data_IF_038116847909
#
_entry.id   IF_038116847909
#
_cell.length_a   1.000
_cell.length_b   1.000
_cell.length_c   1.000
_cell.angle_alpha   90.00
_cell.angle_beta   90.00
_cell.angle_gamma   90.00
#
_symmetry.space_group_name_H-M   'P 1'
#
loop_
_entity.id
_entity.type
_entity.pdbx_description
1 polymer ?
#
# COMPACT_ATOMS: atom_id res chain seq x y z
N UNK A 1 5.53 23.84 51.61
CA UNK A 1 5.01 22.67 52.02
C UNK A 1 3.85 22.24 51.81
N UNK A 2 3.80 21.53 50.79
CA UNK A 2 2.08 21.11 50.26
C UNK A 2 1.66 20.32 50.88
N UNK A 3 0.54 21.06 51.13
CA UNK A 3 -1.03 20.36 51.93
C UNK A 3 -1.28 18.68 51.33
N UNK A 4 -1.38 17.99 52.38
CA UNK A 4 -1.73 16.52 51.81
C UNK A 4 -3.10 16.27 51.73
N UNK A 5 -4.28 17.03 51.72
CA UNK A 5 -5.35 16.83 51.53
C UNK A 5 -6.11 16.61 49.95
N UNK A 6 -4.81 16.54 49.15
CA UNK A 6 -5.44 16.89 47.25
C UNK A 6 -4.62 15.36 46.68
N UNK A 7 -5.06 13.94 47.65
CA UNK A 7 -4.38 12.83 46.82
C UNK A 7 -5.68 11.64 46.80
N UNK A 8 -6.86 12.63 46.62
CA UNK A 8 -7.92 11.98 46.32
C UNK A 8 -8.60 11.71 44.96
N UNK A 9 -8.52 10.61 44.14
CA UNK A 9 -9.53 9.76 42.57
C UNK A 9 -8.07 9.97 41.53
N UNK A 10 -7.44 9.41 41.56
CA UNK A 10 -7.13 9.04 40.22
C UNK A 10 -7.17 7.66 40.56
N UNK A 11 -8.24 6.18 40.34
CA UNK A 11 -8.06 5.06 40.65
C UNK A 11 -9.63 5.19 39.54
N UNK A 12 -9.24 4.27 38.49
CA UNK A 12 -9.69 3.52 37.55
C UNK A 12 -9.15 3.83 36.27
N UNK A 13 -9.06 2.73 34.99
CA UNK A 13 -9.65 1.32 35.17
C UNK A 13 -8.55 0.21 33.99
N UNK A 14 -7.81 0.20 34.37
CA UNK A 14 -7.00 -1.22 33.32
C UNK A 14 -7.86 -3.00 33.11
N UNK A 15 -8.58 -2.79 31.79
CA UNK A 15 -9.52 -3.78 31.87
C UNK A 15 -8.11 -4.89 30.50
N UNK A 16 -7.13 -5.38 31.29
CA UNK A 16 -6.23 -5.81 30.24
C UNK A 16 -6.95 -7.51 30.24
N UNK A 17 -7.73 -7.90 29.03
CA UNK A 17 -7.63 -9.18 29.19
C UNK A 17 -7.42 -9.88 28.48
N UNK A 18 -6.25 -10.87 29.16
CA UNK A 18 -5.53 -11.54 29.04
C UNK A 18 -5.95 -12.76 28.99
N UNK A 19 -6.29 -13.46 28.49
CA UNK A 19 -6.99 -15.00 28.32
C UNK A 19 -6.05 -16.13 28.59
N UNK A 20 -4.99 -16.59 29.57
CA UNK A 20 -3.22 -17.47 29.74
C UNK A 20 -3.87 -18.87 28.92
N UNK A 21 -3.21 -18.99 28.33
CA UNK A 21 -1.93 -20.95 28.25
C UNK A 21 -3.27 -21.83 27.68
N UNK A 22 -2.98 -22.23 25.86
CA UNK A 22 -1.70 -23.56 25.94
C UNK A 22 -1.98 -24.92 26.56
N UNK A 23 -1.57 -25.81 25.81
CA UNK A 23 -0.54 -26.52 24.74
C UNK A 23 -1.24 -27.21 23.89
N UNK A 24 -0.81 -27.56 22.79
CA UNK A 24 -1.28 -28.97 21.87
C UNK A 24 0.11 -29.40 20.70
N UNK A 25 0.73 -30.66 21.12
CA UNK A 25 1.29 -30.95 19.92
C UNK A 25 0.58 -31.94 19.02
N UNK A 26 0.90 -32.27 17.96
CA UNK A 26 0.94 -33.36 17.16
C UNK A 26 -0.02 -33.43 16.18
N UNK A 27 0.53 -33.36 15.18
CA UNK A 27 0.07 -34.49 14.08
C UNK A 27 -1.50 -33.93 12.74
N UNK A 28 -1.49 -34.85 11.61
CA UNK A 28 -2.09 -35.40 10.60
C UNK A 28 -2.67 -34.49 9.78
N UNK A 29 -2.04 -34.31 8.92
CA UNK A 29 -2.24 -34.28 7.18
C UNK A 29 -3.83 -34.30 6.75
N UNK A 30 -4.68 -34.18 6.06
CA UNK A 30 -5.57 -34.86 5.54
C UNK A 30 -5.49 -34.38 3.77
N UNK A 31 -5.24 -36.12 3.17
CA UNK A 31 -4.68 -36.07 2.10
C UNK A 31 -6.33 -35.98 1.06
N UNK A 32 -6.00 -35.10 0.14
CA UNK A 32 -6.53 -34.73 -1.05
C UNK A 32 -7.91 -36.20 -1.66
N UNK A 33 -8.76 -36.30 -1.37
CA UNK A 33 -9.50 -37.07 -2.69
C UNK A 33 -9.48 -36.89 -3.88
N UNK A 34 -8.73 -37.00 -4.84
CA UNK A 34 -9.08 -36.81 -5.84
C UNK A 34 -10.04 -37.98 -6.53
N UNK A 35 -11.19 -37.99 -7.48
CA UNK A 35 -11.81 -39.41 -7.91
C UNK A 35 -11.98 -38.62 -9.26
N UNK A 36 -10.90 -38.54 -10.33
CA UNK A 36 -11.52 -38.67 -11.97
C UNK A 36 -13.04 -39.69 -12.37
N UNK A 37 -13.74 -39.32 -12.92
CA UNK A 37 -14.51 -40.08 -13.86
C UNK A 37 -14.32 -39.61 -15.24
N UNK A 38 -13.91 -40.08 -16.16
CA UNK A 38 -13.36 -39.84 -17.46
C UNK A 38 -14.84 -39.99 -18.60
N UNK A 39 -14.98 -39.05 -19.20
CA UNK A 39 -15.92 -39.10 -20.57
C UNK A 39 -15.05 -37.98 -21.59
N UNK A 40 -15.69 -38.32 -22.99
CA UNK A 40 -14.97 -37.63 -23.80
C UNK A 40 -15.22 -36.82 -24.89
N UNK A 41 -14.71 -36.30 -26.00
CA UNK A 41 -14.94 -34.61 -26.56
C UNK A 41 -16.46 -34.06 -26.40
N UNK A 42 -16.60 -32.63 -25.90
CA UNK A 42 -17.30 -31.96 -27.22
C UNK A 42 -16.61 -30.67 -26.94
N UNK A 43 -16.05 -30.23 -28.44
CA UNK A 43 -16.24 -28.76 -28.41
C UNK A 43 -17.39 -28.39 -29.20
N UNK A 44 -18.03 -27.47 -28.46
CA UNK A 44 -18.58 -26.40 -29.77
C UNK A 44 -18.25 -24.90 -29.56
N UNK A 45 -17.60 -24.40 -30.97
CA UNK A 45 -17.23 -23.48 -31.90
C UNK A 45 -17.88 -22.61 -30.98
N UNK A 46 -17.47 -21.01 -31.16
CA UNK A 46 -18.02 -19.81 -31.14
C UNK A 46 -18.77 -19.40 -30.16
N UNK A 47 -18.92 -18.13 -28.87
CA UNK A 47 -19.64 -17.15 -29.44
C UNK A 47 -18.02 -15.72 -28.38
N UNK A 48 -18.30 -14.73 -28.56
CA UNK A 48 -17.30 -13.47 -28.05
C UNK A 48 -17.49 -13.50 -26.32
N UNK A 49 -16.42 -13.34 -25.93
CA UNK A 49 -16.14 -13.18 -24.78
C UNK A 49 -16.83 -11.72 -24.70
N UNK A 50 -18.31 -11.31 -24.24
CA UNK A 50 -18.69 -10.44 -23.96
C UNK A 50 -17.97 -9.50 -22.63
N UNK A 51 -17.15 -8.36 -23.14
CA UNK A 51 -16.32 -7.56 -21.72
C UNK A 51 -17.23 -7.38 -20.78
N UNK A 52 -17.01 -8.68 -19.73
CA UNK A 52 -17.79 -8.58 -18.73
C UNK A 52 -17.73 -6.99 -18.06
N UNK A 53 -19.30 -5.92 -18.32
CA UNK A 53 -19.14 -4.80 -17.70
C UNK A 53 -19.59 -5.32 -16.17
N UNK A 54 -18.13 -5.08 -15.70
CA UNK A 54 -18.25 -5.43 -13.86
C UNK A 54 -19.37 -4.28 -13.20
N UNK A 55 -20.48 -4.42 -13.20
CA UNK A 55 -21.23 -3.90 -12.47
C UNK A 55 -21.24 -3.15 -11.06
N UNK A 56 -20.33 -1.65 -11.33
CA UNK A 56 -19.69 -1.42 -9.85
C UNK A 56 -20.36 -1.07 -9.21
N UNK A 57 -19.93 -1.80 -8.15
CA UNK A 57 -21.23 -1.25 -6.81
C UNK A 57 -21.00 -0.02 -6.13
N UNK A 58 -22.21 0.67 -5.15
CA UNK A 58 -21.45 1.69 -4.92
C UNK A 58 -20.79 2.36 -3.93
N UNK A 59 -19.85 1.46 -2.89
CA UNK A 59 -18.67 1.52 -2.40
C UNK A 59 -17.40 1.35 -3.26
N UNK A 60 -17.59 0.78 -4.46
CA UNK A 60 -15.72 0.74 -5.07
C UNK A 60 -15.84 2.54 -5.52
N UNK A 61 -16.50 3.66 -5.86
CA UNK A 61 -15.97 5.05 -6.23
C UNK A 61 -15.49 4.89 -4.89
N UNK A 62 -15.77 5.08 -3.29
CA UNK A 62 -14.93 5.47 -1.88
C UNK A 62 -14.02 4.76 -1.75
N UNK A 63 -14.04 3.26 -1.97
CA UNK A 63 -12.84 3.19 -2.48
C UNK A 63 -11.40 3.32 -3.35
N UNK A 64 -12.08 3.77 -4.79
CA UNK A 64 -11.17 4.15 -5.35
C UNK A 64 -10.77 5.49 -5.12
N UNK A 65 -11.55 6.00 -4.30
CA UNK A 65 -10.96 7.99 -4.25
C UNK A 65 -10.00 7.99 -3.02
N UNK A 66 -10.33 6.46 -2.03
CA UNK A 66 -9.37 5.86 -0.89
C UNK A 66 -7.71 5.90 -1.30
N UNK A 67 -7.97 5.31 -2.27
CA UNK A 67 -6.74 4.60 -3.31
C UNK A 67 -5.81 5.99 -3.53
N UNK A 68 -6.96 6.85 -4.57
CA UNK A 68 -6.20 7.86 -4.98
C UNK A 68 -5.49 8.99 -3.92
N UNK A 69 -6.27 9.16 -2.78
CA UNK A 69 -5.55 9.97 -1.59
C UNK A 69 -4.14 9.22 -1.12
N UNK A 70 -4.16 7.98 -1.03
CA UNK A 70 -2.92 7.31 -0.30
C UNK A 70 -2.00 7.43 -2.09
N UNK A 71 -2.51 7.56 -3.29
CA UNK A 71 -1.01 7.76 -3.91
C UNK A 71 -0.50 9.15 -4.15
N UNK A 72 -1.51 10.06 -4.23
CA UNK A 72 -1.05 11.55 -3.60
C UNK A 72 -0.47 11.84 -2.27
N UNK A 73 -0.55 11.03 -1.27
CA UNK A 73 0.30 11.46 -0.34
C UNK A 73 1.95 10.86 -0.51
N UNK A 74 1.32 9.69 -1.43
CA UNK A 74 3.03 8.93 -1.82
C UNK A 74 3.76 10.01 -2.23
N UNK A 75 2.95 10.32 -3.58
CA UNK A 75 3.72 11.58 -4.29
C UNK A 75 3.97 12.75 -3.70
N UNK A 76 3.84 13.56 -2.74
CA UNK A 76 3.68 14.63 -1.79
C UNK A 76 5.36 13.94 -0.92
N UNK A 77 5.19 12.89 -0.26
CA UNK A 77 6.04 12.25 0.59
C UNK A 77 7.81 12.15 -0.39
N UNK A 78 7.26 11.47 -1.60
CA UNK A 78 8.27 11.61 -2.62
C UNK A 78 8.91 12.97 -3.20
N UNK A 79 8.71 14.21 -2.94
CA UNK A 79 8.87 15.42 -3.60
C UNK A 79 10.06 15.73 -2.21
N UNK A 80 9.32 15.62 -0.88
CA UNK A 80 10.23 15.90 -0.14
C UNK A 80 11.70 14.94 0.66
N UNK A 81 11.79 13.74 0.02
CA UNK A 81 12.77 12.84 -0.29
C UNK A 81 13.61 13.59 -1.39
N UNK A 82 13.02 13.79 -1.93
CA UNK A 82 14.05 14.49 -3.13
C UNK A 82 14.79 15.54 -2.79
N UNK A 83 13.96 16.78 -1.52
CA UNK A 83 14.41 17.67 -1.06
C UNK A 83 15.71 17.53 -0.32
N UNK A 84 15.40 15.83 0.21
CA UNK A 84 16.27 15.84 1.19
C UNK A 84 17.61 15.09 0.66
N UNK A 85 17.34 14.76 -0.50
CA UNK A 85 18.24 13.74 -1.58
C UNK A 85 19.20 14.86 -1.33
N UNK A 86 18.67 15.94 -2.51
CA UNK A 86 19.56 17.36 -2.81
C UNK A 86 20.06 17.86 -1.89
N UNK A 87 19.75 17.90 -0.56
CA UNK A 87 20.41 18.84 0.88
C UNK A 87 22.03 17.59 1.33
N UNK A 88 21.68 16.00 1.50
CA UNK A 88 22.67 14.98 1.37
C UNK A 88 23.65 15.79 0.33
N UNK A 89 23.54 15.65 -0.75
CA UNK A 89 24.62 15.93 -1.79
C UNK A 89 25.25 17.13 -1.59
N UNK A 90 25.08 17.89 -1.29
CA UNK A 90 25.23 19.14 -1.22
C UNK A 90 26.73 18.68 0.02
N UNK A 91 26.17 18.46 1.31
CA UNK A 91 26.54 18.08 2.27
C UNK A 91 27.95 17.20 1.89
N UNK A 92 27.70 15.85 1.34
CA UNK A 92 28.83 15.47 0.39
C UNK A 92 30.08 15.29 -0.25
N UNK A 93 29.01 16.35 -1.22
CA UNK A 93 29.97 17.48 -1.91
C UNK A 93 31.40 18.36 -1.04
N UNK A 94 30.75 19.02 0.03
CA UNK A 94 31.32 19.97 0.49
C UNK A 94 32.27 19.35 1.67
N UNK A 95 31.66 18.18 2.55
CA UNK A 95 32.48 17.22 3.36
C UNK A 95 34.00 16.67 2.62
N UNK A 96 33.69 15.65 1.51
CA UNK A 96 34.47 14.94 1.28
C UNK A 96 35.44 15.14 0.00
N UNK A 97 34.98 16.55 -1.13
CA UNK A 97 35.03 16.52 -2.29
C UNK A 97 35.93 15.97 -3.11
N UNK A 98 35.10 14.85 -3.09
CA UNK A 98 35.23 13.84 -3.50
C UNK A 98 34.88 13.05 -4.64
N UNK A 99 34.93 12.85 -6.23
CA UNK A 99 34.21 12.43 -6.95
C UNK A 99 33.36 11.25 -7.05
N UNK A 100 34.33 10.10 -5.46
CA UNK A 100 34.22 8.56 -5.73
C UNK A 100 32.33 8.33 -5.29
N UNK A 101 31.82 8.97 -5.25
CA UNK A 101 30.25 9.50 -4.93
C UNK A 101 29.38 9.79 -6.15
N UNK A 102 30.30 10.60 -7.24
CA UNK A 102 29.49 11.36 -7.82
C UNK A 102 28.40 10.53 -8.46
N UNK A 103 28.52 9.31 -8.83
CA UNK A 103 27.61 8.28 -9.85
C UNK A 103 26.51 7.76 -9.34
N UNK A 104 26.94 7.23 -7.90
CA UNK A 104 25.96 7.03 -7.31
C UNK A 104 24.65 7.65 -6.50
N UNK A 105 25.42 9.21 -6.26
CA UNK A 105 24.69 10.12 -6.24
C UNK A 105 23.81 10.64 -7.49
N UNK A 106 24.14 10.49 -8.54
CA UNK A 106 23.57 10.86 -9.54
C UNK A 106 23.07 9.68 -9.72
N UNK A 107 23.00 8.75 -9.87
CA UNK A 107 21.91 7.08 -10.19
C UNK A 107 20.92 7.47 -9.23
N UNK A 108 20.83 7.82 -7.69
CA UNK A 108 19.96 7.83 -6.99
C UNK A 108 19.10 9.32 -7.34
N UNK A 109 19.59 9.77 -7.95
CA UNK A 109 18.85 11.00 -8.11
C UNK A 109 17.87 10.83 -9.66
N UNK A 110 18.48 10.02 -10.37
CA UNK A 110 17.53 9.74 -11.75
C UNK A 110 16.31 8.70 -11.38
N UNK A 111 16.89 7.63 -10.39
CA UNK A 111 16.61 6.70 -10.04
C UNK A 111 14.51 7.23 -9.08
N UNK A 112 14.86 8.77 -8.47
CA UNK A 112 14.32 9.12 -7.42
C UNK A 112 12.95 10.05 -8.91
N UNK A 113 13.96 10.77 -9.45
CA UNK A 113 12.89 11.86 -10.53
C UNK A 113 12.41 10.91 -10.96
N UNK A 114 12.60 9.26 -11.50
CA UNK A 114 11.90 8.50 -12.57
C UNK A 114 10.81 7.87 -11.35
N UNK A 115 10.66 7.40 -10.32
CA UNK A 115 10.07 7.32 -9.47
C UNK A 115 8.70 8.37 -9.39
N UNK A 116 9.17 10.09 -9.65
CA UNK A 116 8.04 10.92 -9.01
C UNK A 116 7.41 10.76 -10.46
N UNK A 117 8.17 10.55 -11.65
CA UNK A 117 7.27 10.91 -13.00
C UNK A 117 5.93 9.71 -13.11
N UNK A 118 6.62 8.67 -12.51
CA UNK A 118 6.00 7.08 -12.66
C UNK A 118 4.67 7.37 -11.81
N UNK A 119 4.86 8.08 -10.47
CA UNK A 119 3.61 8.20 -9.43
C UNK A 119 2.55 9.00 -9.86
N UNK A 120 3.03 10.03 -10.76
CA UNK A 120 2.23 11.26 -10.48
C UNK A 120 1.40 10.62 -12.25
N UNK A 121 2.21 10.07 -13.31
CA UNK A 121 1.30 9.49 -14.14
C UNK A 121 0.26 8.44 -13.90
N UNK A 122 0.76 7.39 -12.73
CA UNK A 122 -0.18 6.83 -12.36
C UNK A 122 -1.79 7.39 -11.91
N UNK A 123 -1.26 8.35 -11.01
CA UNK A 123 -1.85 9.46 -10.12
C UNK A 123 -3.25 9.72 -11.32
N UNK A 124 -2.47 10.27 -12.64
CA UNK A 124 -3.38 11.44 -13.56
C UNK A 124 -4.18 10.33 -14.24
N UNK A 125 -3.76 8.69 -14.50
CA UNK A 125 -4.60 7.77 -15.01
C UNK A 125 -5.66 7.05 -14.55
N UNK A 126 -5.22 7.02 -13.23
CA UNK A 126 -6.17 6.56 -12.02
C UNK A 126 -7.35 7.57 -11.67
N UNK A 127 -7.29 8.74 -11.59
CA UNK A 127 -8.36 9.71 -11.38
C UNK A 127 -8.78 9.71 -12.63
N UNK A 128 -8.43 10.06 -14.09
CA UNK A 128 -9.27 9.56 -14.91
C UNK A 128 -9.94 8.12 -15.25
N UNK A 129 -9.58 7.30 -14.21
CA UNK A 129 -10.72 6.00 -14.28
C UNK A 129 -11.84 6.50 -13.09
N UNK A 130 -11.07 6.95 -12.10
CA UNK A 130 -11.95 7.55 -11.56
C UNK A 130 -13.50 8.12 -11.80
N UNK A 131 -12.77 9.04 -12.53
CA UNK A 131 -13.73 10.20 -12.95
C UNK A 131 -14.64 9.26 -13.96
N UNK A 132 -14.30 7.87 -14.81
CA UNK A 132 -14.88 7.04 -15.68
C UNK A 132 -16.33 6.51 -15.14
N UNK A 133 -15.90 6.27 -13.67
CA UNK A 133 -17.12 5.53 -13.07
C UNK A 133 -17.94 6.42 -11.74
N UNK A 134 -17.80 7.92 -12.10
CA UNK A 134 -18.85 8.31 -11.53
C UNK A 134 -20.15 8.54 -12.68
N UNK A 135 -21.10 8.38 -11.89
CA UNK A 135 -22.78 8.16 -12.35
C UNK A 135 -22.95 9.22 -13.08
N UNK A 136 -23.01 9.29 -14.50
CA UNK A 136 -23.92 10.63 -15.15
C UNK A 136 -24.83 10.62 -14.05
N UNK A 137 -24.81 11.79 -14.16
CA UNK A 137 -25.64 12.90 -13.55
C UNK A 137 -26.69 13.79 -14.37
#
# INVERSE_FOLDING_TARGET
>A
MSDPRNVAHAKKVKQEKAHHQAPGTGSDAKPRKQRKTEAAPKTPESEPVEASKVEQGPGEQEKSVAVLSKLKDMEFHSRANIEALAGLILTIEEELKQKEFSDAIGELYAAQDGFHAKIAALIESYEAKCESLKPAQ
#
